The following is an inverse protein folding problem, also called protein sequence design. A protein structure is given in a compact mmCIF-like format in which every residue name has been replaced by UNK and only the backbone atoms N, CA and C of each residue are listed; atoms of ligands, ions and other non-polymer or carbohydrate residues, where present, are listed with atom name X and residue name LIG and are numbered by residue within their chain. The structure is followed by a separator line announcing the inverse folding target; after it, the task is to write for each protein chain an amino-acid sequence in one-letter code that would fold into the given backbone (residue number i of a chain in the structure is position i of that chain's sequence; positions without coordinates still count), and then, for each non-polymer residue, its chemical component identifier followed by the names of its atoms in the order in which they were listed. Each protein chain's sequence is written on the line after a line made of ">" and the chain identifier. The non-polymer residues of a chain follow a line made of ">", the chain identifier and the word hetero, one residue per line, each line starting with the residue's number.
data_IF_458038329628
#
_entry.id   IF_458038329628
#
_cell.length_a   1.000
_cell.length_b   1.000
_cell.length_c   1.000
_cell.angle_alpha   90.00
_cell.angle_beta   90.00
_cell.angle_gamma   90.00
#
_symmetry.space_group_name_H-M   'P 1'
#
loop_
_entity.id
_entity.type
_entity.pdbx_description
1 polymer ?
#
# COMPACT_ATOMS: atom_id res chain seq x y z
N UNK A 1 -37.56 -23.45 -8.11
CA UNK A 1 -37.89 -22.16 -9.23
C UNK A 1 -38.46 -20.58 -8.58
N UNK A 2 -36.86 -19.97 -8.17
CA UNK A 2 -36.04 -19.33 -9.72
C UNK A 2 -37.34 -18.35 -10.13
N UNK A 3 -36.72 -16.71 -10.13
CA UNK A 3 -35.89 -16.32 -10.22
C UNK A 3 -35.74 -14.91 -10.55
N UNK A 4 -35.61 -13.76 -9.91
CA UNK A 4 -34.84 -12.28 -10.26
C UNK A 4 -35.30 -11.56 -10.99
N UNK A 5 -34.77 -10.24 -10.79
CA UNK A 5 -34.72 -9.50 -11.68
C UNK A 5 -35.76 -8.19 -11.84
N UNK A 6 -35.18 -7.27 -11.05
CA UNK A 6 -35.83 -5.52 -11.59
C UNK A 6 -34.33 -4.92 -10.28
N UNK A 7 -33.61 -4.55 -10.98
CA UNK A 7 -32.55 -3.89 -11.10
C UNK A 7 -31.24 -3.79 -11.48
N UNK A 8 -31.10 -3.76 -12.90
CA UNK A 8 -30.22 -3.69 -13.42
C UNK A 8 -30.30 -3.11 -15.26
N UNK A 9 -30.42 -2.18 -15.18
CA UNK A 9 -30.61 -1.09 -16.01
C UNK A 9 -29.95 0.17 -16.74
N UNK A 10 -29.48 0.66 -15.93
CA UNK A 10 -28.61 2.02 -15.82
C UNK A 10 -27.04 1.39 -15.02
N UNK A 11 -26.09 1.15 -15.75
CA UNK A 11 -24.80 1.70 -15.83
C UNK A 11 -24.35 1.23 -16.82
N UNK A 12 -24.58 1.76 -17.94
CA UNK A 12 -23.87 2.02 -19.20
C UNK A 12 -22.55 3.44 -19.02
N UNK A 13 -21.94 2.70 -18.29
CA UNK A 13 -20.10 3.64 -18.18
C UNK A 13 -19.68 2.10 -18.82
N UNK A 14 -18.53 2.51 -19.70
CA UNK A 14 -17.49 2.03 -20.22
C UNK A 14 -17.58 0.26 -19.88
N UNK A 15 -18.14 -0.32 -20.94
CA UNK A 15 -17.64 -1.31 -21.74
C UNK A 15 -17.12 -1.02 -22.49
N UNK A 16 -15.58 -0.87 -22.81
CA UNK A 16 -15.12 -1.15 -23.77
C UNK A 16 -14.18 -2.40 -23.42
N UNK A 17 -15.50 -3.89 -24.54
CA UNK A 17 -14.06 -4.92 -24.82
C UNK A 17 -12.74 -4.81 -25.09
N UNK A 18 -11.82 -4.28 -24.15
CA UNK A 18 -10.50 -4.08 -24.33
C UNK A 18 -9.38 -5.28 -24.81
N UNK A 19 -9.59 -6.02 -26.09
CA UNK A 19 -9.17 -7.24 -26.09
C UNK A 19 -7.51 -6.86 -26.56
N UNK A 20 -7.09 -6.84 -25.03
CA UNK A 20 -5.36 -6.86 -25.24
C UNK A 20 -4.97 -7.78 -24.08
N UNK A 21 -4.45 -8.97 -24.56
CA UNK A 21 -3.76 -9.52 -24.11
C UNK A 21 -2.82 -8.91 -22.48
N UNK A 22 -3.75 -8.26 -21.44
CA UNK A 22 -3.24 -7.80 -20.47
C UNK A 22 -3.16 -8.33 -19.02
N UNK A 23 -3.25 -10.09 -19.29
CA UNK A 23 -3.55 -10.83 -18.05
C UNK A 23 -2.03 -11.83 -17.63
N UNK A 24 -1.22 -11.32 -18.83
CA UNK A 24 0.24 -11.64 -18.44
C UNK A 24 1.25 -11.02 -18.29
N UNK A 25 0.99 -9.76 -17.61
CA UNK A 25 2.00 -8.90 -17.79
C UNK A 25 2.66 -9.02 -16.07
N UNK A 26 3.04 -10.35 -15.47
CA UNK A 26 3.91 -10.39 -14.92
C UNK A 26 4.85 -9.76 -14.58
N UNK A 27 5.17 -8.96 -13.49
CA UNK A 27 5.77 -7.66 -13.20
C UNK A 27 7.27 -7.83 -13.02
N UNK A 28 7.52 -6.73 -14.13
CA UNK A 28 9.37 -7.02 -14.41
C UNK A 28 10.16 -7.22 -13.26
N UNK A 29 10.97 -8.14 -13.26
CA UNK A 29 12.09 -8.15 -12.58
C UNK A 29 12.68 -7.08 -12.67
N UNK A 30 13.73 -7.04 -11.24
CA UNK A 30 14.51 -5.88 -10.60
C UNK A 30 16.18 -5.88 -11.99
N UNK A 31 15.90 -5.38 -12.90
CA UNK A 31 17.06 -5.46 -13.58
C UNK A 31 18.12 -4.74 -13.85
N UNK A 32 19.46 -4.41 -14.23
CA UNK A 32 20.75 -3.99 -14.20
C UNK A 32 20.08 -2.68 -14.80
N UNK A 33 20.05 -1.45 -13.24
CA UNK A 33 19.72 0.10 -14.01
C UNK A 33 18.41 0.21 -12.93
N UNK A 34 17.49 -0.50 -12.59
CA UNK A 34 16.69 -0.17 -11.99
C UNK A 34 16.72 0.68 -10.85
N UNK A 35 16.18 1.82 -10.46
CA UNK A 35 16.37 2.27 -8.93
C UNK A 35 15.69 1.99 -7.88
N UNK A 36 16.55 1.97 -7.06
CA UNK A 36 16.00 1.30 -5.64
C UNK A 36 15.92 2.19 -4.37
N UNK A 37 14.74 2.62 -3.84
CA UNK A 37 14.67 3.14 -2.41
C UNK A 37 14.62 2.41 -1.61
N UNK A 38 15.47 2.55 -0.58
CA UNK A 38 15.28 2.14 0.91
C UNK A 38 15.40 3.30 1.80
N UNK A 39 14.55 3.07 3.10
CA UNK A 39 14.39 3.85 4.23
C UNK A 39 15.69 3.60 5.62
N UNK A 40 16.68 4.08 5.42
CA UNK A 40 17.61 4.16 6.65
C UNK A 40 17.84 5.34 7.82
N UNK A 41 18.08 5.11 8.66
CA UNK A 41 18.71 6.09 9.26
C UNK A 41 17.42 7.42 9.14
N UNK A 42 16.43 7.20 9.50
CA UNK A 42 15.43 8.35 8.97
C UNK A 42 15.12 9.27 7.47
N UNK A 43 16.34 8.78 6.25
CA UNK A 43 16.28 8.79 5.02
C UNK A 43 16.31 8.10 3.82
N UNK A 44 15.29 8.62 3.35
CA UNK A 44 15.00 7.40 1.80
C UNK A 44 16.52 7.41 1.09
N UNK A 45 17.36 6.60 1.33
CA UNK A 45 18.38 6.02 0.63
C UNK A 45 18.19 5.63 -1.17
N UNK A 46 18.49 5.82 -1.72
CA UNK A 46 18.47 5.86 -3.47
C UNK A 46 19.87 4.65 -3.73
N UNK A 47 19.32 4.15 -4.41
CA UNK A 47 20.95 3.18 -4.93
C UNK A 47 20.60 2.41 -6.20
N UNK A 48 21.45 1.78 -6.77
CA UNK A 48 20.82 0.67 -7.80
C UNK A 48 21.15 -0.55 -7.23
N UNK A 49 20.17 -1.53 -7.71
CA UNK A 49 20.32 -3.12 -7.43
C UNK A 49 21.52 -3.86 -7.53
N UNK A 50 22.12 -4.12 -6.30
CA UNK A 50 23.83 -4.78 -6.29
C UNK A 50 23.54 -5.64 -7.70
N UNK A 51 24.90 -6.01 -8.56
CA UNK A 51 25.21 -7.04 -9.40
C UNK A 51 25.45 -8.12 -8.21
N UNK A 52 24.05 -9.37 -8.16
CA UNK A 52 23.69 -10.01 -7.27
C UNK A 52 22.77 -10.36 -6.89
N UNK A 53 21.20 -10.12 -6.95
CA UNK A 53 20.17 -9.45 -5.63
C UNK A 53 20.24 -11.10 -5.38
N UNK A 54 20.42 -11.38 -3.88
CA UNK A 54 20.37 -12.43 -2.91
C UNK A 54 19.37 -12.84 -3.03
N UNK A 55 19.03 -14.34 -4.00
CA UNK A 55 18.04 -15.13 -4.11
C UNK A 55 17.94 -16.04 -3.23
N UNK A 56 16.66 -16.27 -2.78
CA UNK A 56 15.44 -15.62 -3.15
C UNK A 56 15.14 -14.88 -2.65
N UNK A 57 14.20 -13.93 -3.39
CA UNK A 57 13.72 -12.60 -2.35
C UNK A 57 11.86 -12.70 -2.56
N UNK A 58 11.80 -12.25 -1.88
CA UNK A 58 10.53 -11.71 -2.26
C UNK A 58 10.19 -10.63 -3.52
N UNK A 59 9.31 -10.88 -4.55
CA UNK A 59 8.80 -9.45 -4.71
C UNK A 59 7.26 -9.48 -5.18
N UNK A 60 7.14 -7.94 -4.55
CA UNK A 60 5.58 -7.68 -4.19
C UNK A 60 5.08 -6.26 -5.34
N UNK A 61 3.92 -7.23 -5.96
CA UNK A 61 3.52 -5.89 -7.16
C UNK A 61 2.59 -5.19 -7.09
N UNK A 62 2.46 -3.90 -6.03
CA UNK A 62 1.13 -3.44 -5.92
C UNK A 62 0.53 -2.64 -7.12
N UNK A 63 -0.56 -3.40 -8.09
CA UNK A 63 -1.61 -2.77 -8.77
C UNK A 63 -2.52 -2.76 -8.61
N UNK A 64 -3.78 -2.88 -9.42
CA UNK A 64 -4.98 -3.01 -8.65
C UNK A 64 -5.49 -3.49 -7.07
N UNK A 65 -4.40 -4.76 -7.41
CA UNK A 65 -4.46 -5.62 -6.33
C UNK A 65 -3.14 -5.70 -5.95
N UNK A 66 -2.94 -6.59 -5.05
CA UNK A 66 -1.53 -7.06 -4.81
C UNK A 66 -1.13 -8.75 -4.81
N UNK A 67 0.08 -8.70 -5.66
CA UNK A 67 0.53 -9.89 -6.16
C UNK A 67 1.92 -10.42 -5.64
N UNK A 68 2.22 -11.27 -4.68
CA UNK A 68 3.46 -11.45 -3.96
C UNK A 68 4.00 -12.57 -5.00
N UNK A 69 4.94 -12.57 -5.08
CA UNK A 69 5.90 -14.02 -6.34
C UNK A 69 7.43 -14.18 -5.25
N UNK A 70 7.76 -15.41 -5.00
CA UNK A 70 9.02 -15.58 -5.06
C UNK A 70 10.09 -15.73 -6.00
N UNK A 71 11.24 -15.34 -5.87
CA UNK A 71 12.04 -15.14 -7.18
C UNK A 71 13.38 -16.03 -6.73
N UNK A 72 13.59 -16.86 -7.41
CA UNK A 72 14.81 -17.66 -7.25
C UNK A 72 16.02 -17.76 -8.20
N UNK A 73 15.99 -16.74 -9.54
CA UNK A 73 16.66 -16.23 -10.05
C UNK A 73 16.17 -15.73 -11.15
N UNK A 74 16.94 -15.00 -12.01
CA UNK A 74 16.96 -14.22 -13.01
C UNK A 74 15.28 -15.05 -13.65
N UNK A 75 15.16 -16.13 -14.06
CA UNK A 75 14.03 -16.71 -15.18
C UNK A 75 12.89 -17.37 -13.78
N UNK A 76 13.02 -17.51 -12.98
CA UNK A 76 12.22 -18.34 -11.81
C UNK A 76 11.35 -17.62 -11.11
N UNK A 77 10.13 -17.21 -11.07
CA UNK A 77 9.10 -16.44 -10.94
C UNK A 77 8.21 -17.24 -10.50
N UNK A 78 7.15 -17.73 -8.81
CA UNK A 78 6.55 -17.96 -8.67
C UNK A 78 5.66 -17.63 -8.03
N UNK A 79 4.06 -17.82 -8.14
CA UNK A 79 3.19 -16.48 -7.27
C UNK A 79 2.41 -17.38 -5.90
N UNK A 80 3.17 -16.87 -4.80
CA UNK A 80 2.51 -17.44 -3.99
C UNK A 80 1.74 -16.88 -3.40
N UNK A 81 0.94 -16.07 -3.40
CA UNK A 81 -0.21 -15.53 -2.91
C UNK A 81 -0.72 -13.87 -3.56
N UNK A 82 -2.19 -13.24 -3.20
CA UNK A 82 -2.39 -12.36 -3.57
C UNK A 82 -2.86 -11.47 -2.40
N UNK A 83 -3.44 -10.26 -2.51
CA UNK A 83 -4.52 -9.45 -1.61
C UNK A 83 -5.36 -8.65 -2.82
N UNK A 84 -6.62 -8.36 -1.78
CA UNK A 84 -7.39 -8.09 -2.90
C UNK A 84 -7.65 -5.94 -2.29
N UNK A 85 -7.14 -5.88 -1.43
CA UNK A 85 -7.10 -4.64 -0.78
C UNK A 85 -5.32 -4.00 -1.36
N UNK A 86 -5.09 -3.65 -2.45
CA UNK A 86 -4.34 -2.76 -3.95
C UNK A 86 -4.96 -1.49 -3.88
N UNK A 87 -4.59 -0.81 -4.98
CA UNK A 87 -4.78 0.47 -5.52
C UNK A 87 -6.02 0.70 -6.04
N UNK A 88 -6.89 0.16 -6.65
CA UNK A 88 -7.70 -0.03 -6.90
C UNK A 88 -8.89 0.02 -5.73
N UNK A 89 -8.91 -0.47 -4.18
CA UNK A 89 -9.63 -0.50 -3.07
C UNK A 89 -9.35 0.60 -2.64
N UNK A 90 -8.20 1.02 -2.39
CA UNK A 90 -7.63 2.10 -2.02
C UNK A 90 -8.46 3.50 -2.53
N UNK A 91 -8.08 3.58 -3.83
CA UNK A 91 -8.56 4.66 -4.89
C UNK A 91 -10.01 4.82 -4.25
N UNK A 92 -10.51 3.20 -4.92
CA UNK A 92 -11.94 3.47 -4.60
C UNK A 92 -13.13 4.09 -2.89
N UNK A 93 -12.66 3.63 -2.40
CA UNK A 93 -12.60 3.87 -1.30
C UNK A 93 -12.25 5.61 -0.65
N UNK A 94 -11.44 5.61 -1.41
CA UNK A 94 -10.95 7.44 -0.73
C UNK A 94 -11.85 8.21 -1.54
N UNK A 95 -12.26 7.68 -3.06
CA UNK A 95 -12.84 8.32 -4.20
C UNK A 95 -14.69 7.93 -3.37
N UNK A 96 -14.79 7.29 -2.71
CA UNK A 96 -15.97 7.52 -1.98
C UNK A 96 -16.58 8.14 -0.81
N UNK A 97 -15.28 7.78 -0.01
CA UNK A 97 -15.34 8.63 1.35
C UNK A 97 -14.75 10.00 1.27
N UNK A 98 -14.06 10.76 0.28
CA UNK A 98 -13.78 12.19 0.45
C UNK A 98 -14.25 12.78 -0.92
N UNK A 99 -14.39 11.65 -2.06
CA UNK A 99 -14.69 12.57 -3.55
C UNK A 99 -13.05 12.71 -4.48
N UNK A 100 -12.37 12.16 -3.95
CA UNK A 100 -10.99 12.98 -4.85
C UNK A 100 -11.06 12.08 -5.80
N UNK A 101 -10.55 12.43 -6.84
CA UNK A 101 -10.49 11.67 -8.46
C UNK A 101 -9.62 11.50 -9.12
N UNK A 102 -8.15 11.89 -8.64
CA UNK A 102 -6.89 11.42 -9.11
C UNK A 102 -6.02 10.73 -8.06
N UNK A 103 -5.16 9.56 -8.53
CA UNK A 103 -4.28 9.26 -7.29
C UNK A 103 -3.48 10.25 -7.14
N UNK A 104 -2.53 11.24 -7.71
CA UNK A 104 -1.90 12.14 -7.16
C UNK A 104 -2.39 13.29 -5.89
N UNK A 105 -3.99 13.69 -6.39
CA UNK A 105 -4.61 13.88 -5.24
C UNK A 105 -5.03 13.54 -4.07
N UNK A 106 -5.03 12.24 -4.02
CA UNK A 106 -4.93 11.19 -3.33
C UNK A 106 -3.54 11.26 -2.54
N UNK A 107 -1.99 11.17 -2.89
CA UNK A 107 -1.25 11.47 -2.21
C UNK A 107 -0.84 12.23 -1.56
N UNK A 108 -1.21 13.62 -2.25
CA UNK A 108 -1.06 15.11 -2.14
C UNK A 108 -1.76 15.68 -0.73
N UNK A 109 -3.31 14.90 -0.63
CA UNK A 109 -3.77 15.06 0.66
C UNK A 109 -3.44 14.41 2.04
N UNK A 110 -3.37 13.36 1.39
CA UNK A 110 -2.44 12.11 2.56
C UNK A 110 -1.18 12.72 2.97
N UNK A 111 -0.24 13.32 2.51
CA UNK A 111 1.07 14.27 2.34
C UNK A 111 0.87 15.04 3.86
N UNK A 112 -0.52 15.60 3.76
CA UNK A 112 -0.99 16.67 4.29
C UNK A 112 -1.94 16.69 5.47
N UNK A 113 -2.24 15.37 5.77
CA UNK A 113 -2.78 14.68 6.91
C UNK A 113 -2.32 13.90 8.46
N UNK A 114 -3.26 14.28 8.79
CA UNK A 114 -2.65 13.52 10.41
C UNK A 114 -3.48 12.15 10.40
N UNK A 115 -3.32 11.02 10.41
CA UNK A 115 -3.99 9.93 10.85
C UNK A 115 -4.16 9.81 12.24
N UNK A 116 -3.44 10.56 13.43
CA UNK A 116 -4.15 10.61 14.43
C UNK A 116 -5.28 11.34 14.95
N UNK A 117 -6.18 11.73 14.00
CA UNK A 117 -6.95 12.48 14.22
C UNK A 117 -8.20 11.92 13.87
N UNK A 118 -7.99 10.48 13.12
CA UNK A 118 -9.28 9.77 12.58
C UNK A 118 -8.83 7.89 13.20
N UNK A 119 -7.54 7.89 13.09
CA UNK A 119 -7.01 6.47 13.96
C UNK A 119 -7.12 6.69 15.45
N UNK A 120 -7.06 5.21 16.20
CA UNK A 120 -6.85 5.34 17.58
C UNK A 120 -5.42 4.43 17.91
N UNK A 121 -4.22 5.14 18.39
CA UNK A 121 -3.13 4.55 18.47
C UNK A 121 -2.72 4.40 19.63
N UNK A 122 -1.56 3.41 20.10
CA UNK A 122 -1.28 2.84 21.10
C UNK A 122 -1.11 3.61 22.50
N UNK A 123 -0.22 5.11 22.10
CA UNK A 123 -0.90 6.32 22.88
C UNK A 123 -2.24 6.41 23.68
N UNK A 124 -2.99 6.44 22.85
CA UNK A 124 -4.19 6.76 23.10
C UNK A 124 -5.30 5.81 23.93
N UNK A 125 -4.59 4.31 23.86
CA UNK A 125 -4.81 3.65 25.14
C UNK A 125 -4.02 3.25 25.99
N UNK A 126 -2.86 3.58 26.14
CA UNK A 126 -1.85 3.39 27.30
C UNK A 126 -1.35 4.23 27.69
N UNK A 127 -1.12 5.47 27.19
CA UNK A 127 -0.51 6.51 27.71
C UNK A 127 0.93 7.05 27.10
N UNK A 128 1.56 6.02 27.02
CA UNK A 128 2.80 5.59 26.74
C UNK A 128 3.10 4.45 26.15
N UNK A 129 4.54 3.96 25.51
CA UNK A 129 4.85 3.10 24.74
C UNK A 129 4.37 1.25 25.73
N UNK A 130 4.12 0.72 24.93
CA UNK A 130 3.33 -0.76 25.42
C UNK A 130 4.89 -1.52 25.12
N UNK A 131 5.86 -1.21 25.74
CA UNK A 131 7.01 -1.48 25.65
C UNK A 131 7.19 -3.51 26.18
N UNK A 132 5.96 -4.64 26.54
CA UNK A 132 6.05 -5.40 27.07
C UNK A 132 5.36 -6.35 25.94
N UNK A 133 5.30 -6.31 24.81
CA UNK A 133 4.96 -6.04 23.44
C UNK A 133 5.76 -5.32 22.12
N UNK A 134 6.65 -4.46 23.06
CA UNK A 134 7.53 -3.63 21.63
C UNK A 134 6.43 -2.80 20.45
N UNK A 135 5.11 -2.45 21.09
CA UNK A 135 4.36 -1.51 20.33
C UNK A 135 4.86 0.05 20.71
N UNK A 136 5.04 0.98 20.10
CA UNK A 136 5.95 2.29 20.19
C UNK A 136 3.64 3.04 20.23
N UNK A 137 3.78 3.80 21.15
CA UNK A 137 2.94 4.83 21.10
C UNK A 137 2.19 5.61 20.06
N UNK A 138 3.34 5.74 18.94
CA UNK A 138 2.65 6.31 17.68
C UNK A 138 2.31 5.49 16.60
N UNK A 139 2.15 4.12 17.13
CA UNK A 139 1.68 2.95 16.40
C UNK A 139 0.23 3.22 16.19
N UNK A 140 -0.78 2.51 15.19
CA UNK A 140 -1.79 2.76 15.03
C UNK A 140 -2.31 1.24 15.32
N UNK A 141 -3.60 1.64 16.49
CA UNK A 141 -4.07 0.31 17.48
C UNK A 141 -5.42 0.26 16.91
N UNK A 142 -5.73 1.07 16.21
CA UNK A 142 -7.24 0.69 15.16
C UNK A 142 -7.25 1.89 14.00
N UNK A 143 -7.43 1.26 12.90
CA UNK A 143 -7.58 2.73 11.52
C UNK A 143 -9.12 2.76 11.77
N UNK A 144 -9.17 4.32 11.61
CA UNK A 144 -10.92 4.98 11.65
C UNK A 144 -11.20 4.66 12.90
N UNK A 145 -11.36 4.26 13.88
CA UNK A 145 -11.94 4.04 15.33
C UNK A 145 -12.10 5.33 15.98
N UNK A 146 -11.97 6.42 15.73
CA UNK A 146 -12.47 7.55 16.01
C UNK A 146 -13.52 8.12 15.65
N UNK A 147 -13.81 7.63 14.08
CA UNK A 147 -14.88 8.24 13.44
C UNK A 147 -16.36 7.18 13.90
N UNK A 148 -16.36 6.22 14.40
CA UNK A 148 -16.62 5.07 15.11
C UNK A 148 -17.31 5.85 16.94
N UNK A 149 -16.58 6.65 16.80
CA UNK A 149 -17.10 7.52 18.38
C UNK A 149 -18.34 8.24 18.84
N UNK A 150 -18.37 7.91 19.89
CA UNK A 150 -19.36 8.71 20.09
C UNK A 150 -19.53 10.10 20.08
N UNK A 151 -18.16 10.65 20.74
CA UNK A 151 -18.05 11.97 21.15
C UNK A 151 -17.64 13.16 19.71
N UNK A 152 -17.26 12.00 19.06
CA UNK A 152 -17.59 12.76 17.22
C UNK A 152 -19.19 12.96 16.43
N UNK A 153 -19.77 11.70 16.39
CA UNK A 153 -21.29 11.65 16.25
C UNK A 153 -21.89 13.04 16.93
N UNK A 154 -21.82 13.55 17.93
CA UNK A 154 -22.63 14.36 18.63
C UNK A 154 -22.22 16.15 18.33
N UNK A 155 -20.75 15.81 18.13
CA UNK A 155 -19.71 17.43 17.12
C UNK A 155 -20.64 17.85 15.74
N UNK A 156 -21.01 16.38 15.00
CA UNK A 156 -21.31 16.42 13.55
C UNK A 156 -22.69 17.54 13.11
N UNK A 157 -22.75 18.12 14.16
CA UNK A 157 -24.06 19.20 13.60
C UNK A 157 -23.94 19.98 12.36
N UNK A 158 -22.73 20.46 12.36
CA UNK A 158 -22.43 21.87 11.12
C UNK A 158 -21.54 21.42 10.77
N UNK A 159 -20.50 20.37 10.65
CA UNK A 159 -19.43 20.20 10.10
C UNK A 159 -18.71 18.88 9.96
N UNK A 160 -18.17 18.30 8.46
CA UNK A 160 -17.83 16.50 8.85
C UNK A 160 -16.61 16.62 10.17
N UNK A 161 -16.83 15.56 10.63
CA UNK A 161 -15.48 15.51 11.83
C UNK A 161 -14.37 15.04 11.42
N UNK A 162 -13.65 14.93 10.46
CA UNK A 162 -12.47 15.04 10.42
C UNK A 162 -12.44 15.31 8.37
N UNK A 163 -11.31 15.89 8.35
CA UNK A 163 -10.73 16.61 7.09
C UNK A 163 -10.23 15.51 6.25
N UNK A 164 -10.62 16.03 4.88
CA UNK A 164 -10.25 14.93 4.05
C UNK A 164 -8.67 14.10 3.71
N UNK A 165 -8.08 15.46 4.27
CA UNK A 165 -6.72 14.69 4.50
C UNK A 165 -5.74 13.83 5.31
N UNK A 166 -7.24 13.70 6.42
CA UNK A 166 -7.00 13.04 7.59
C UNK A 166 -7.20 11.41 7.12
N UNK A 167 -8.36 11.55 6.48
CA UNK A 167 -8.89 10.31 5.57
C UNK A 167 -7.80 9.50 4.90
N UNK A 168 -7.34 10.54 3.65
CA UNK A 168 -6.84 9.98 2.90
C UNK A 168 -5.55 9.25 3.87
N UNK A 169 -4.62 9.90 4.70
CA UNK A 169 -3.91 10.05 5.49
C UNK A 169 -4.13 8.35 5.95
N UNK A 170 -4.50 8.44 6.42
CA UNK A 170 -5.36 7.03 7.70
C UNK A 170 -5.49 5.85 6.41
N UNK A 171 -5.77 6.19 5.23
CA UNK A 171 -6.21 5.06 4.60
C UNK A 171 -5.23 4.61 3.23
N UNK A 172 -4.24 5.61 2.95
CA UNK A 172 -3.18 4.78 2.64
C UNK A 172 -2.13 4.81 3.50
N UNK A 173 -1.79 5.18 4.92
CA UNK A 173 -1.02 3.95 5.87
C UNK A 173 -1.47 3.31 6.20
N UNK A 174 -2.82 2.96 6.62
CA UNK A 174 -3.44 1.32 6.61
C UNK A 174 -3.03 0.74 5.11
N UNK A 175 -3.36 0.76 3.76
CA UNK A 175 -3.13 -0.10 2.87
C UNK A 175 -1.70 -0.85 2.63
N UNK A 176 -0.92 0.58 3.22
CA UNK A 176 0.51 0.27 2.73
C UNK A 176 1.23 -0.38 3.88
N UNK A 177 0.95 0.23 4.95
CA UNK A 177 0.71 -0.86 6.42
C UNK A 177 0.61 -2.10 6.68
N UNK A 178 -0.34 -2.84 6.17
CA UNK A 178 -1.14 -3.70 5.81
C UNK A 178 -0.02 -4.63 4.64
N UNK A 179 0.23 -4.25 3.60
CA UNK A 179 0.58 -4.84 2.20
C UNK A 179 1.99 -4.67 2.75
N UNK A 180 2.86 -4.04 3.60
CA UNK A 180 4.13 -3.94 4.60
C UNK A 180 4.06 -5.12 5.74
N UNK A 181 3.27 -5.42 5.88
CA UNK A 181 2.56 -7.06 7.46
C UNK A 181 2.84 -7.88 6.27
N UNK A 182 1.98 -8.58 5.69
CA UNK A 182 1.56 -9.50 4.77
C UNK A 182 2.99 -10.02 3.90
N UNK A 183 3.74 -8.78 3.23
CA UNK A 183 4.56 -9.17 2.99
C UNK A 183 6.11 -9.89 3.36
N UNK A 184 5.95 -9.58 5.11
CA UNK A 184 6.84 -9.76 6.17
C UNK A 184 6.30 -11.26 6.41
N UNK A 185 5.21 -11.40 6.47
CA UNK A 185 4.35 -12.34 7.19
C UNK A 185 5.11 -13.56 5.78
N UNK A 186 4.86 -13.25 4.74
CA UNK A 186 5.19 -14.21 2.98
C UNK A 186 6.69 -14.44 3.11
N UNK A 187 7.38 -13.44 3.61
CA UNK A 187 8.84 -13.29 3.13
C UNK A 187 9.73 -14.49 4.43
N UNK A 188 9.00 -14.46 5.77
CA UNK A 188 9.13 -15.07 6.58
C UNK A 188 9.01 -16.62 6.80
N UNK A 189 7.43 -16.94 6.01
CA UNK A 189 6.68 -18.28 6.01
C UNK A 189 8.10 -19.09 5.07
N UNK A 190 8.60 -18.60 3.87
CA UNK A 190 9.09 -19.03 2.61
C UNK A 190 10.69 -18.71 2.49
N UNK A 191 10.87 -18.35 4.02
CA UNK A 191 12.07 -18.16 4.22
C UNK A 191 13.46 -17.14 3.44
N UNK A 192 12.66 -16.49 2.93
CA UNK A 192 13.33 -14.84 1.91
C UNK A 192 14.21 -14.13 2.76
N UNK A 193 15.03 -13.60 2.18
CA UNK A 193 16.17 -12.33 2.86
C UNK A 193 14.83 -11.42 2.72
N UNK A 194 15.27 -10.83 1.12
CA UNK A 194 14.71 -9.26 1.06
C UNK A 194 13.52 -9.22 0.87
N UNK A 195 12.62 -7.57 0.28
CA UNK A 195 11.19 -8.02 -0.25
C UNK A 195 11.62 -6.49 -1.23
N UNK A 196 11.56 -6.96 -2.33
CA UNK A 196 11.27 -5.61 -3.14
C UNK A 196 9.80 -5.28 -3.59
N UNK A 197 9.50 -4.12 -3.58
CA UNK A 197 7.77 -3.65 -3.97
C UNK A 197 8.49 -3.29 -5.31
N UNK A 198 7.06 -3.21 -5.97
CA UNK A 198 6.95 -2.69 -7.27
C UNK A 198 5.50 -2.58 -7.68
N UNK A 199 5.11 -1.36 -9.14
CA UNK A 199 4.17 -1.50 -9.44
C UNK A 199 3.57 0.20 -9.27
N UNK A 200 2.61 0.66 -10.25
CA UNK A 200 2.15 2.12 -10.10
C UNK A 200 1.90 2.81 -9.10
N UNK A 201 1.49 1.99 -8.09
CA UNK A 201 1.09 2.73 -6.97
C UNK A 201 2.33 2.65 -5.95
N UNK A 202 3.45 2.45 -6.10
CA UNK A 202 4.86 2.93 -5.21
C UNK A 202 5.95 3.82 -6.02
N UNK A 203 5.51 4.47 -7.35
CA UNK A 203 6.05 5.37 -7.90
C UNK A 203 6.34 7.04 -6.97
N UNK A 204 7.35 7.48 -6.95
CA UNK A 204 7.64 8.60 -6.96
C UNK A 204 6.58 8.80 -5.49
N UNK A 205 6.64 8.78 -4.65
CA UNK A 205 6.27 9.26 -3.18
C UNK A 205 6.86 8.28 -1.97
N UNK A 206 7.62 9.96 -1.61
CA UNK A 206 7.97 9.54 -0.09
C UNK A 206 7.47 8.86 0.99
N UNK A 207 6.31 9.34 1.19
CA UNK A 207 5.18 8.82 2.11
C UNK A 207 5.04 7.15 2.06
N UNK A 208 4.97 6.64 0.89
CA UNK A 208 4.93 5.38 0.72
C UNK A 208 5.94 4.32 0.85
N UNK A 209 6.89 5.29 0.02
CA UNK A 209 8.61 4.21 0.80
C UNK A 209 8.45 4.31 2.15
N UNK A 210 8.67 5.20 2.67
CA UNK A 210 8.89 5.19 4.36
C UNK A 210 7.84 4.55 4.85
N UNK A 211 6.45 4.28 4.42
CA UNK A 211 5.78 3.39 4.98
C UNK A 211 5.91 2.13 5.10
N UNK A 212 6.31 1.55 3.62
CA UNK A 212 6.25 0.44 3.36
C UNK A 212 7.64 -0.42 4.14
N UNK A 213 8.69 0.57 3.99
CA UNK A 213 10.07 0.21 4.98
C UNK A 213 9.44 0.01 6.49
N UNK A 214 9.25 1.29 7.03
CA UNK A 214 8.82 1.39 8.03
C UNK A 214 8.13 0.32 8.44
N UNK A 215 6.85 -0.90 7.92
CA UNK A 215 6.52 -1.38 8.14
C UNK A 215 7.22 -2.64 7.92
N UNK A 216 7.93 -2.93 7.47
CA UNK A 216 8.76 -4.65 7.31
C UNK A 216 9.78 -4.22 8.58
N UNK A 217 10.23 -3.18 8.83
CA UNK A 217 11.66 -3.06 9.55
C UNK A 217 10.69 -3.30 11.05
N UNK A 218 9.19 -2.40 11.26
CA UNK A 218 8.64 -2.80 12.53
C UNK A 218 7.90 -4.27 12.67
N UNK A 219 7.70 -4.66 11.66
CA UNK A 219 7.08 -6.20 11.59
C UNK A 219 8.02 -7.67 11.54
N UNK A 220 8.99 -7.11 11.15
CA UNK A 220 10.43 -7.93 10.38
C UNK A 220 11.21 -7.92 12.01
N UNK A 221 11.00 -6.88 13.41
CA UNK A 221 11.95 -6.31 13.84
C UNK A 221 13.48 -6.07 13.55
N UNK A 222 13.73 -6.04 12.13
CA UNK A 222 14.92 -5.36 11.75
C UNK A 222 15.44 -6.72 10.90
N UNK A 223 15.14 -7.80 10.78
CA UNK A 223 15.27 -8.64 10.31
C UNK A 223 15.56 -8.58 8.67
N UNK A 224 14.42 -8.06 8.34
CA UNK A 224 14.19 -7.82 6.74
C UNK A 224 14.50 -6.36 6.48
N UNK A 225 15.21 -6.43 4.87
CA UNK A 225 15.02 -5.04 4.43
C UNK A 225 13.97 -5.27 3.28
N UNK A 226 13.42 -4.04 3.11
CA UNK A 226 12.39 -3.15 1.81
C UNK A 226 13.57 -2.49 1.19
N UNK A 227 12.87 -2.54 -0.13
CA UNK A 227 13.44 -2.27 -1.49
C UNK A 227 11.90 -1.59 -1.88
N UNK A 228 11.75 -0.73 -2.30
CA UNK A 228 10.91 0.08 -3.33
C UNK A 228 11.13 0.38 -4.84
N UNK A 229 10.98 -0.36 -6.01
CA UNK A 229 11.63 0.17 -7.29
C UNK A 229 10.88 1.06 -7.72
N UNK A 230 11.85 1.95 -8.45
CA UNK A 230 11.07 3.01 -9.44
C UNK A 230 11.55 2.41 -10.72
N UNK A 231 10.97 2.01 -11.83
CA UNK A 231 10.87 2.19 -13.14
C UNK A 231 10.99 3.55 -13.16
N UNK A 232 11.94 3.87 -14.04
CA UNK A 232 11.49 5.27 -15.23
C UNK A 232 10.76 4.75 -16.02
N UNK A 233 9.35 5.30 -16.36
CA UNK A 233 8.70 5.16 -17.54
C UNK A 233 9.14 4.64 -18.80
N UNK A 234 8.81 3.13 -19.08
CA UNK A 234 9.24 2.83 -20.36
C UNK A 234 8.78 3.76 -21.68
N UNK A 235 9.45 4.49 -22.33
CA UNK A 235 9.23 5.20 -23.59
C UNK A 235 7.69 4.00 -24.41
N UNK A 236 5.79 4.86 -24.14
CA UNK A 236 5.11 4.37 -24.60
C UNK A 236 4.41 3.92 -23.43
N UNK A 237 4.78 3.82 -22.13
CA UNK A 237 3.54 3.02 -21.06
C UNK A 237 2.91 4.10 -21.05
N UNK A 238 1.53 4.53 -21.06
CA UNK A 238 0.82 5.60 -20.48
C UNK A 238 0.19 5.24 -19.22
N UNK A 239 0.63 6.17 -18.24
CA UNK A 239 0.17 5.99 -16.63
C UNK A 239 -1.50 5.48 -16.69
N UNK A 240 -1.54 4.52 -16.08
CA UNK A 240 -2.62 4.03 -15.59
C UNK A 240 -3.53 5.32 -15.12
N UNK A 241 -4.36 5.21 -16.35
CA UNK A 241 -5.80 6.10 -16.15
C UNK A 241 -6.83 5.05 -15.39
N UNK A 242 -6.78 5.64 -13.95
CA UNK A 242 -7.89 5.01 -13.00
C UNK A 242 -9.08 5.42 -13.72
#
# INVERSE_FOLDING_TARGET
>A
MEASNVILDQCQVLDREDTSDHDNLVPALPGAGCEVFSFKDEQIVHSTLPAGATYPYLLVNIGSGVSFFRVTDDQQRERITGSTLGGSALGGLLSLLTGVRSYEEMIELAEKGNNANVDKLIGDIYGMDYNRIGMKMTAVASTFCKAFSVEHREAAADSPPFSNADICHSLVFAVFNNIGQLSTLQCRIHGMKDIYFTGPYVRDSDFIIKTLCIAVRYYSQGEKEAHVMSEKSRPGETPAQL
#
